data_IF_639874694216
#
_entry.id   IF_639874694216
#
_cell.length_a   1.000
_cell.length_b   1.000
_cell.length_c   1.000
_cell.angle_alpha   90.00
_cell.angle_beta   90.00
_cell.angle_gamma   90.00
#
_symmetry.space_group_name_H-M   'P 1'
#
loop_
_entity.id
_entity.type
_entity.pdbx_description
1 polymer ?
#
# COMPACT_ATOMS: atom_id res chain seq x y z
N UNK A 1 -6.80 11.26 -10.18
CA UNK A 1 -6.16 11.76 -8.99
C UNK A 1 -5.41 10.66 -8.45
N UNK A 2 -4.32 10.98 -8.44
CA UNK A 2 -3.53 9.44 -7.36
C UNK A 2 -3.50 9.88 -5.85
N UNK A 3 -3.64 8.73 -5.28
CA UNK A 3 -3.53 8.56 -3.63
C UNK A 3 -2.59 7.94 -3.01
N UNK A 4 -1.43 8.54 -2.73
CA UNK A 4 -0.22 7.44 -2.07
C UNK A 4 0.09 7.43 -0.68
N UNK A 5 -0.94 6.22 -0.14
CA UNK A 5 -0.90 6.11 0.85
C UNK A 5 0.09 5.26 1.51
N UNK A 6 0.84 5.35 2.53
CA UNK A 6 2.52 4.86 2.85
C UNK A 6 1.97 4.96 4.67
N UNK A 7 2.52 3.76 5.10
CA UNK A 7 2.65 3.34 6.22
C UNK A 7 4.45 2.85 6.68
N UNK A 8 4.94 3.40 7.72
CA UNK A 8 6.56 3.40 7.89
C UNK A 8 6.98 3.51 9.16
N UNK A 9 7.90 2.38 9.85
CA UNK A 9 8.12 2.99 11.10
C UNK A 9 9.73 2.97 10.62
N UNK A 10 10.19 3.35 9.83
CA UNK A 10 11.62 3.25 9.61
C UNK A 10 11.92 4.59 8.86
N UNK A 11 10.81 5.01 8.08
CA UNK A 11 11.18 5.98 7.02
C UNK A 11 11.42 5.39 5.19
N UNK A 12 11.37 4.43 4.95
CA UNK A 12 12.21 3.51 4.32
C UNK A 12 10.55 3.88 3.15
N UNK A 13 9.37 3.61 3.53
CA UNK A 13 8.04 3.58 3.00
C UNK A 13 7.92 5.23 2.33
N UNK A 14 8.24 5.84 3.30
CA UNK A 14 7.98 7.62 3.27
C UNK A 14 8.81 8.20 2.19
N UNK A 15 9.97 7.62 2.01
CA UNK A 15 10.94 7.88 0.82
C UNK A 15 10.42 7.55 -0.55
N UNK A 16 9.83 5.93 -0.50
CA UNK A 16 9.27 5.38 -1.79
C UNK A 16 7.96 6.14 -1.96
N UNK A 17 6.96 6.42 -1.38
CA UNK A 17 5.90 7.29 -1.56
C UNK A 17 6.32 8.41 -2.19
N UNK A 18 7.30 8.98 -1.72
CA UNK A 18 7.64 10.62 -2.21
C UNK A 18 8.41 10.50 -3.48
N UNK A 19 8.99 9.17 -3.90
CA UNK A 19 9.81 9.02 -5.22
C UNK A 19 8.48 8.52 -6.09
N UNK A 20 7.73 7.77 -5.96
CA UNK A 20 6.35 7.69 -6.46
C UNK A 20 5.53 8.83 -6.78
N UNK A 21 5.83 9.71 -5.94
CA UNK A 21 5.00 11.25 -6.06
C UNK A 21 5.66 12.21 -6.94
N UNK A 22 7.23 11.76 -6.89
CA UNK A 22 7.36 12.71 -8.32
C UNK A 22 7.47 12.18 -9.87
N UNK A 23 6.87 11.22 -9.98
CA UNK A 23 6.89 10.35 -10.93
C UNK A 23 5.57 10.06 -11.38
N UNK A 24 4.71 9.90 -10.27
CA UNK A 24 3.35 9.69 -10.78
C UNK A 24 1.92 11.20 -10.86
N UNK A 25 2.41 11.75 -9.62
CA UNK A 25 2.10 13.00 -9.05
C UNK A 25 0.93 12.30 -8.14
N UNK A 26 0.28 13.31 -7.39
CA UNK A 26 -0.83 12.73 -6.44
C UNK A 26 -0.56 13.51 -5.06
N UNK A 27 -1.16 13.08 -3.79
CA UNK A 27 -1.20 12.90 -2.73
C UNK A 27 -0.57 12.00 -1.87
N UNK A 28 0.38 12.40 -0.70
CA UNK A 28 1.40 11.03 0.01
C UNK A 28 0.47 11.59 1.07
N UNK A 29 -0.22 10.53 1.69
CA UNK A 29 -0.46 10.60 2.83
C UNK A 29 -0.25 9.20 3.75
N UNK A 30 -0.01 9.61 5.27
CA UNK A 30 0.28 8.72 6.12
C UNK A 30 -0.82 8.05 6.82
N UNK A 31 -0.97 6.34 6.30
CA UNK A 31 -2.09 5.79 6.62
C UNK A 31 -2.79 6.01 8.00
N UNK A 32 -2.05 6.05 8.90
CA UNK A 32 -2.87 5.89 10.19
C UNK A 32 -3.88 7.54 10.87
N UNK A 33 -3.37 8.41 9.70
CA UNK A 33 -3.43 9.84 10.02
C UNK A 33 -5.32 9.96 9.05
N UNK A 34 -5.66 8.90 8.34
CA UNK A 34 -6.24 9.07 7.38
C UNK A 34 -7.36 8.41 7.31
N UNK A 35 -9.36 8.85 7.35
CA UNK A 35 -10.22 8.72 8.42
C UNK A 35 -11.40 7.60 6.74
N UNK A 36 -10.97 8.30 5.70
CA UNK A 36 -11.80 7.97 4.60
C UNK A 36 -11.42 6.74 4.32
N UNK A 37 -12.28 6.46 3.17
CA UNK A 37 -12.19 4.74 1.84
C UNK A 37 -11.54 5.53 0.95
N UNK A 38 -10.72 6.56 0.42
CA UNK A 38 -10.09 6.61 -0.84
C UNK A 38 -10.93 6.89 -2.32
N UNK A 39 -12.36 6.93 -1.94
CA UNK A 39 -13.15 7.21 -3.21
C UNK A 39 -12.89 8.46 -3.50
N UNK A 40 -11.93 9.33 -3.22
CA UNK A 40 -11.52 10.77 -3.98
C UNK A 40 -10.71 10.53 -4.50
N UNK A 41 -9.97 9.08 -4.71
CA UNK A 41 -8.60 8.62 -6.11
C UNK A 41 -9.30 7.72 -6.61
N UNK A 42 -8.93 7.91 -7.99
CA UNK A 42 -9.21 7.11 -9.26
C UNK A 42 -8.13 6.02 -8.44
N UNK A 43 -6.82 6.27 -8.48
CA UNK A 43 -5.92 4.72 -8.16
C UNK A 43 -5.47 5.22 -6.86
N UNK A 44 -5.38 4.13 -6.43
CA UNK A 44 -5.11 3.87 -4.61
C UNK A 44 -3.29 3.18 -4.68
N UNK A 45 -2.48 3.76 -4.43
CA UNK A 45 -0.95 3.04 -4.01
C UNK A 45 -0.56 3.06 -3.01
N UNK A 46 -0.61 2.18 -2.50
CA UNK A 46 -0.07 1.61 -0.84
C UNK A 46 0.95 1.58 -0.79
N UNK A 47 2.02 2.24 0.04
CA UNK A 47 3.59 1.81 0.28
C UNK A 47 3.84 1.48 1.31
N UNK A 48 4.24 -0.08 1.84
CA UNK A 48 4.18 -0.57 2.91
C UNK A 48 5.34 -1.24 3.34
N UNK A 49 5.77 -1.80 4.27
CA UNK A 49 6.65 -2.40 5.09
C UNK A 49 6.11 -4.02 5.32
N UNK A 50 6.77 -5.14 5.37
CA UNK A 50 6.26 -6.41 5.32
C UNK A 50 6.75 -6.84 6.53
N UNK A 51 6.00 -7.02 7.66
CA UNK A 51 5.88 -7.52 9.04
C UNK A 51 5.19 -9.11 9.04
N UNK A 52 6.39 -10.22 9.39
CA UNK A 52 6.14 -11.28 9.77
C UNK A 52 5.46 -11.73 8.56
N UNK A 53 5.89 -11.51 7.25
CA UNK A 53 5.34 -12.20 6.25
C UNK A 53 4.16 -11.17 5.73
N UNK A 54 3.35 -10.70 6.19
CA UNK A 54 1.93 -9.86 5.87
C UNK A 54 2.33 -8.16 5.95
N UNK A 55 1.04 -7.80 6.29
CA UNK A 55 0.91 -6.45 6.49
C UNK A 55 1.00 -5.94 8.00
N UNK A 56 1.37 -5.05 7.64
CA UNK A 56 0.83 -3.84 9.82
C UNK A 56 -0.37 -3.80 9.05
N UNK A 57 -0.80 -3.93 10.79
CA UNK A 57 -1.71 -4.05 11.24
C UNK A 57 -2.85 -2.52 10.51
N UNK A 58 -2.40 -1.72 10.42
CA UNK A 58 -2.62 -0.07 10.42
C UNK A 58 -2.74 0.03 8.54
N UNK A 59 -1.75 -0.96 7.74
CA UNK A 59 -1.73 -1.30 6.41
C UNK A 59 -3.19 -2.56 5.97
N UNK A 60 -3.09 -3.38 6.60
CA UNK A 60 -4.35 -4.25 6.52
C UNK A 60 -5.78 -3.75 7.23
N UNK A 61 -5.61 -3.13 7.52
CA UNK A 61 -7.40 -2.55 8.17
C UNK A 61 -7.06 -1.57 6.62
N UNK A 62 -6.62 -0.29 6.39
CA UNK A 62 -6.88 0.16 5.51
C UNK A 62 -6.59 -0.39 4.23
N UNK A 63 -6.41 -1.37 3.79
CA UNK A 63 -6.66 -2.08 2.70
C UNK A 63 -8.11 -2.72 2.69
N UNK A 64 -8.39 -3.20 4.06
CA UNK A 64 -10.28 -3.76 3.74
C UNK A 64 -11.05 -2.71 4.18
N UNK A 65 -10.42 -1.65 4.26
CA UNK A 65 -11.76 -0.52 4.39
C UNK A 65 -11.94 0.52 2.76
N UNK A 66 -10.80 0.44 2.05
CA UNK A 66 -10.98 0.62 0.74
C UNK A 66 -12.14 0.55 -0.71
N UNK A 67 -12.67 1.57 -1.10
CA UNK A 67 -14.09 1.75 -1.49
C UNK A 67 -13.46 0.32 -2.64
N UNK A 68 -14.59 -0.07 -2.92
CA UNK A 68 -14.43 -1.35 -4.56
C UNK A 68 -14.17 -0.55 -5.62
N UNK A 69 -13.98 0.68 -5.84
CA UNK A 69 -14.06 1.28 -7.29
C UNK A 69 -12.68 1.89 -7.56
N UNK A 70 -11.92 2.14 -7.14
CA UNK A 70 -10.46 2.76 -6.78
C UNK A 70 -9.46 1.59 -7.51
N UNK A 71 -8.96 1.57 -8.22
CA UNK A 71 -7.87 0.65 -8.98
C UNK A 71 -6.49 0.81 -7.69
N UNK A 72 -6.16 0.03 -7.03
CA UNK A 72 -5.32 -0.08 -5.77
C UNK A 72 -4.07 -1.17 -6.50
N UNK A 73 -2.88 -0.30 -5.76
CA UNK A 73 -1.44 -1.01 -6.48
C UNK A 73 -0.86 -1.03 -5.37
N UNK A 74 -0.18 -1.87 -4.69
CA UNK A 74 0.76 -2.10 -3.58
C UNK A 74 2.16 -2.25 -3.95
N UNK A 75 2.74 -1.62 -3.23
CA UNK A 75 4.50 -1.67 -3.38
C UNK A 75 5.12 -2.38 -1.61
N UNK A 76 5.80 -3.23 -1.39
CA UNK A 76 5.79 -3.84 -0.55
C UNK A 76 7.13 -3.72 -0.36
N UNK A 77 7.60 -2.89 0.96
CA UNK A 77 9.61 -2.94 1.10
C UNK A 77 9.62 -3.91 1.96
N UNK A 78 11.03 -4.54 1.80
CA UNK A 78 11.55 -5.86 3.11
C UNK A 78 13.16 -5.42 2.70
N UNK A 79 13.82 -5.68 4.34
CA UNK A 79 15.04 -5.51 4.42
C UNK A 79 15.57 -6.90 4.21
N UNK A 80 14.85 -7.90 4.64
CA UNK A 80 15.14 -9.36 4.62
C UNK A 80 14.40 -10.48 4.00
N UNK A 81 13.67 -10.74 4.52
CA UNK A 81 12.84 -11.92 3.78
C UNK A 81 11.28 -11.29 3.47
N UNK A 82 10.71 -11.40 2.68
CA UNK A 82 9.09 -11.06 2.32
C UNK A 82 8.31 -12.34 2.27
N UNK A 83 8.76 -13.65 2.30
CA UNK A 83 8.15 -14.61 1.67
C UNK A 83 6.77 -14.62 1.18
N UNK A 84 5.72 -15.14 1.01
CA UNK A 84 4.69 -14.89 0.51
C UNK A 84 4.03 -13.62 0.65
N UNK A 85 4.51 -12.51 1.23
CA UNK A 85 3.51 -11.37 1.25
C UNK A 85 2.91 -10.84 0.30
N UNK A 86 3.44 -11.00 -1.06
CA UNK A 86 2.83 -10.27 -1.94
C UNK A 86 1.34 -11.16 -2.51
N UNK A 87 1.58 -12.81 -2.33
CA UNK A 87 0.44 -13.45 -3.30
C UNK A 87 -0.66 -13.41 -1.76
N UNK A 88 -0.19 -13.16 -0.36
CA UNK A 88 -1.33 -13.02 0.43
C UNK A 88 -1.86 -11.63 0.28
N UNK A 89 -1.21 -10.70 0.22
CA UNK A 89 -1.53 -9.64 0.18
C UNK A 89 -2.46 -9.29 -1.23
N UNK A 90 -2.29 -9.85 -2.00
CA UNK A 90 -3.14 -10.11 -3.66
C UNK A 90 -4.56 -11.14 -2.98
N UNK A 91 -4.24 -12.01 -2.66
CA UNK A 91 -5.28 -13.12 -2.16
C UNK A 91 -6.38 -12.45 -1.00
N UNK A 92 -5.89 -11.51 -0.67
CA UNK A 92 -6.71 -10.87 0.52
C UNK A 92 -7.21 -9.89 0.16
N UNK A 93 -7.03 -9.00 -0.75
CA UNK A 93 -7.83 -8.08 -1.44
C UNK A 93 -8.62 -8.05 -2.29
N UNK A 94 -8.49 -9.66 -3.30
CA UNK A 94 -9.58 -10.35 -4.11
C UNK A 94 -10.17 -10.62 -3.39
N UNK A 95 -10.08 -11.58 -2.05
CA UNK A 95 -11.26 -12.21 -1.48
C UNK A 95 -12.32 -10.89 -0.72
N UNK A 96 -11.74 -9.86 -0.50
CA UNK A 96 -12.56 -9.08 -0.23
C UNK A 96 -12.99 -7.76 -1.09
N UNK A 97 -13.24 -8.23 -2.55
CA UNK A 97 -13.65 -7.50 -3.74
C UNK A 97 -12.65 -6.16 -3.80
N UNK A 98 -11.80 -6.37 -3.48
CA UNK A 98 -10.80 -5.14 -4.11
C UNK A 98 -10.60 -4.92 -5.53
N UNK A 99 -10.50 -3.91 -6.32
CA UNK A 99 -10.15 -3.89 -7.22
C UNK A 99 -8.59 -4.04 -7.00
N UNK A 100 -8.04 -4.51 -6.94
CA UNK A 100 -6.25 -4.80 -7.06
C UNK A 100 -5.73 -4.87 -8.40
N UNK A 101 -4.86 -4.30 -8.66
CA UNK A 101 -4.16 -4.59 -9.93
C UNK A 101 -2.58 -4.55 -9.97
N UNK A 102 -2.00 -4.86 -8.69
CA UNK A 102 -1.03 -5.37 -8.99
C UNK A 102 -0.30 -4.95 -7.55
N UNK A 103 0.48 -6.12 -7.12
CA UNK A 103 1.46 -5.93 -5.69
C UNK A 103 2.88 -6.41 -6.07
N UNK A 104 3.79 -5.84 -5.95
CA UNK A 104 5.47 -5.42 -6.05
C UNK A 104 5.95 -5.73 -4.94
N UNK A 105 7.28 -6.21 -5.06
CA UNK A 105 8.23 -6.32 -4.06
C UNK A 105 9.09 -5.76 -4.40
N UNK A 106 9.26 -4.74 -3.40
CA UNK A 106 10.97 -4.02 -3.45
C UNK A 106 12.12 -4.50 -2.33
N UNK A 107 13.17 -5.17 -2.17
CA UNK A 107 14.43 -5.09 -1.35
C UNK A 107 14.99 -3.70 -0.99
N UNK A 108 15.22 -3.29 0.38
CA UNK A 108 15.93 -2.05 0.01
C UNK A 108 16.81 -2.87 1.72
N UNK A 109 18.14 -1.55 1.97
CA UNK A 109 18.36 -2.12 2.93
C UNK A 109 18.05 -1.75 3.71
#
# INVERSE_FOLDING_TARGET
MNGIFYFSSTGNSLYLAKKIQSELNGNVIYIPNYKGNGSEYDRIIIVSPVYSFGLPVHTYDFLLNINEKSKIYVVLNYGGMAGGADVLTYNLATEHNKNICGVYKLKMP
#
